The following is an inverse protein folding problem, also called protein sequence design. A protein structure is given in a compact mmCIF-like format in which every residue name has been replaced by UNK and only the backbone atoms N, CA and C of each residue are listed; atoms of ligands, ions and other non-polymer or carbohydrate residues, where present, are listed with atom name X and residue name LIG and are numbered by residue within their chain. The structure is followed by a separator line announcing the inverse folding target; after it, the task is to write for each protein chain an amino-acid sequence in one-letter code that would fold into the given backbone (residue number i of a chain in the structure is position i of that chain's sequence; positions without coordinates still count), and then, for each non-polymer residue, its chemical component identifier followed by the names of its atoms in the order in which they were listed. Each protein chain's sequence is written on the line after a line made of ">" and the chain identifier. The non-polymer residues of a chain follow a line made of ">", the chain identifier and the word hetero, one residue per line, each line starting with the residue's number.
data_IF_967737556349
#
_entry.id   IF_967737556349
#
_cell.length_a   1.000
_cell.length_b   1.000
_cell.length_c   1.000
_cell.angle_alpha   90.00
_cell.angle_beta   90.00
_cell.angle_gamma   90.00
#
_symmetry.space_group_name_H-M   'P 1'
#
loop_
_entity.id
_entity.type
_entity.pdbx_description
1 polymer ?
#
# COMPACT_ATOMS: atom_id res chain seq x y z
N UNK A 1 -14.65 -11.24 2.65
CA UNK A 1 -13.73 -10.52 3.83
C UNK A 1 -12.22 -11.05 3.63
N UNK A 2 -11.10 -9.91 3.76
CA UNK A 2 -10.39 -10.06 3.62
C UNK A 2 -9.33 -10.13 4.94
N UNK A 3 -8.71 -11.46 5.21
CA UNK A 3 -7.82 -11.44 6.64
C UNK A 3 -5.95 -11.45 6.24
N UNK A 4 -5.79 -10.43 6.71
CA UNK A 4 -4.77 -9.83 6.35
C UNK A 4 -3.44 -9.59 7.72
N UNK A 5 -2.68 -10.12 7.73
CA UNK A 5 -1.91 -10.75 8.78
C UNK A 5 -0.66 -9.72 9.06
N UNK A 6 -0.48 -9.01 7.81
CA UNK A 6 0.69 -7.27 8.45
C UNK A 6 0.73 -6.74 6.68
N UNK A 7 0.54 -5.24 6.81
CA UNK A 7 0.78 -4.54 5.51
C UNK A 7 1.47 -3.45 5.70
N UNK A 8 2.72 -3.66 4.87
CA UNK A 8 3.81 -2.09 4.83
C UNK A 8 3.27 -1.24 3.75
N UNK A 9 4.06 -0.16 4.02
CA UNK A 9 3.51 0.84 3.39
C UNK A 9 2.87 2.29 4.26
N UNK A 10 2.41 3.08 3.82
CA UNK A 10 2.72 3.52 2.39
C UNK A 10 3.63 3.60 1.66
N UNK A 11 4.15 3.09 0.81
CA UNK A 11 5.62 3.09 0.40
C UNK A 11 5.01 4.46 -1.56
N UNK A 12 6.17 5.17 -0.65
CA UNK A 12 6.48 6.45 -1.88
C UNK A 12 4.31 6.83 -2.78
N UNK A 13 3.89 8.28 -1.91
CA UNK A 13 3.25 8.74 -2.96
C UNK A 13 3.20 8.87 -4.54
N UNK A 14 2.98 8.03 -5.56
CA UNK A 14 2.69 9.10 -6.74
C UNK A 14 2.16 9.80 -7.01
N UNK A 15 1.93 11.13 -7.31
CA UNK A 15 1.50 11.76 -8.07
C UNK A 15 1.69 11.61 -9.44
N UNK A 16 0.14 11.09 -9.99
CA UNK A 16 0.15 10.87 -11.67
C UNK A 16 -0.75 12.16 -12.45
N UNK A 17 -0.13 12.58 -12.89
CA UNK A 17 -0.59 13.72 -14.20
C UNK A 17 -0.47 12.97 -15.35
N UNK A 18 -1.23 11.97 -15.72
CA UNK A 18 -1.22 11.93 -16.92
C UNK A 18 -1.94 12.91 -18.12
N UNK A 19 -1.32 13.47 -19.12
CA UNK A 19 -2.10 14.63 -20.00
C UNK A 19 -3.08 14.91 -20.37
N UNK A 20 -4.16 13.28 -20.21
CA UNK A 20 -5.16 13.36 -20.51
C UNK A 20 -6.50 12.90 -19.43
N UNK A 21 -5.67 12.14 -18.45
CA UNK A 21 -6.57 11.21 -17.27
C UNK A 21 -6.56 12.10 -16.30
N UNK A 22 -7.71 11.89 -15.37
CA UNK A 22 -7.57 13.03 -13.96
C UNK A 22 -6.16 12.59 -13.61
N UNK A 23 -5.99 14.04 -12.55
CA UNK A 23 -4.90 13.85 -11.44
C UNK A 23 -5.18 12.76 -10.29
N UNK A 24 -4.48 11.66 -10.20
CA UNK A 24 -4.87 10.57 -9.36
C UNK A 24 -3.88 10.31 -8.46
N UNK A 25 -3.85 10.38 -6.91
CA UNK A 25 -2.90 9.99 -6.01
C UNK A 25 -3.27 8.31 -6.01
N UNK A 26 -1.86 7.90 -5.73
CA UNK A 26 -1.51 6.10 -5.56
C UNK A 26 -0.73 6.11 -4.50
N UNK A 27 -0.84 5.19 -3.22
CA UNK A 27 -0.12 4.84 -2.35
C UNK A 27 0.11 3.18 -2.81
N UNK A 28 1.10 2.80 -2.92
CA UNK A 28 1.48 1.45 -2.88
C UNK A 28 2.02 0.70 -1.63
N UNK A 29 1.43 -0.59 -0.99
CA UNK A 29 1.48 -1.19 -0.17
C UNK A 29 1.93 -2.82 -0.48
N UNK A 30 2.59 -3.33 0.48
CA UNK A 30 2.99 -4.90 0.25
C UNK A 30 2.52 -5.48 1.39
N UNK A 31 1.38 -6.67 1.57
CA UNK A 31 1.32 -7.47 3.11
C UNK A 31 1.30 -8.75 2.92
N UNK A 32 1.33 -9.67 3.90
CA UNK A 32 1.10 -10.69 4.10
C UNK A 32 -0.63 -11.32 4.08
N UNK A 33 -0.93 -11.84 3.78
CA UNK A 33 -2.53 -12.44 3.87
C UNK A 33 -2.21 -13.64 4.84
N UNK A 34 -3.56 -14.18 5.29
CA UNK A 34 -3.48 -15.46 6.01
C UNK A 34 -3.22 -16.52 5.89
N UNK A 35 -2.92 -16.88 4.28
CA UNK A 35 -2.55 -18.19 3.74
C UNK A 35 -1.19 -18.20 3.76
N UNK A 36 -0.18 -17.16 4.38
CA UNK A 36 1.33 -16.55 4.07
C UNK A 36 1.09 -16.23 2.88
N UNK A 37 0.48 -15.88 1.96
CA UNK A 37 0.74 -15.52 0.79
C UNK A 37 1.08 -14.18 0.17
N UNK A 38 2.04 -13.13 -0.36
CA UNK A 38 2.60 -11.90 -0.13
C UNK A 38 1.79 -11.65 -1.37
N UNK A 39 1.25 -9.82 -1.13
CA UNK A 39 0.01 -9.46 -2.39
C UNK A 39 0.64 -7.69 -2.20
N UNK A 40 0.78 -7.39 -3.87
CA UNK A 40 1.39 -6.34 -3.98
C UNK A 40 -0.50 -5.29 -3.84
N UNK A 41 -0.62 -4.17 -2.91
CA UNK A 41 -1.29 -3.32 -3.64
C UNK A 41 -1.44 -1.88 -3.75
N UNK A 42 -2.13 -1.02 -5.01
CA UNK A 42 -2.05 0.05 -4.72
C UNK A 42 -3.44 0.58 -4.93
N UNK A 43 -3.53 1.68 -3.71
CA UNK A 43 -4.33 2.51 -3.25
C UNK A 43 -4.05 3.40 -4.18
N UNK A 44 -5.80 3.85 -4.79
CA UNK A 44 -6.15 5.00 -5.74
C UNK A 44 -6.89 6.18 -5.41
N UNK A 45 -6.74 7.11 -5.17
CA UNK A 45 -7.68 8.02 -5.22
C UNK A 45 -8.04 8.91 -6.02
N UNK A 46 -9.68 9.08 -6.67
CA UNK A 46 -9.99 9.32 -7.33
C UNK A 46 -10.81 10.92 -6.88
N UNK A 47 -9.82 11.80 -7.28
CA UNK A 47 -10.61 13.15 -6.28
C UNK A 47 -11.84 14.12 -7.22
N UNK A 48 -12.13 13.61 -8.35
CA UNK A 48 -13.41 13.57 -9.50
C UNK A 48 -14.55 13.33 -8.20
N UNK A 49 -14.58 11.84 -8.38
CA UNK A 49 -15.39 10.68 -7.59
C UNK A 49 -15.47 10.93 -6.24
N UNK A 50 -14.32 11.72 -5.59
CA UNK A 50 -14.21 11.48 -4.08
C UNK A 50 -14.06 9.95 -3.49
N UNK A 51 -13.67 9.15 -4.10
CA UNK A 51 -13.84 7.68 -4.35
C UNK A 51 -12.06 7.05 -4.01
N UNK A 52 -11.90 6.22 -3.31
CA UNK A 52 -10.93 4.82 -3.21
C UNK A 52 -11.05 3.63 -3.80
N UNK A 53 -10.35 3.33 -4.36
CA UNK A 53 -10.00 1.79 -5.24
C UNK A 53 -8.80 1.11 -4.75
N UNK A 54 -8.82 -0.31 -4.59
CA UNK A 54 -7.97 -0.67 -5.05
C UNK A 54 -7.70 -1.68 -6.32
N UNK A 55 -6.40 -1.55 -6.78
CA UNK A 55 -6.07 -2.42 -7.89
C UNK A 55 -4.93 -3.47 -6.91
N UNK A 56 -5.23 -4.53 -7.63
CA UNK A 56 -4.42 -5.80 -6.87
C UNK A 56 -3.34 -6.03 -7.80
N UNK A 57 -2.14 -6.37 -7.96
CA UNK A 57 -1.19 -6.82 -8.33
C UNK A 57 -0.41 -7.83 -7.54
N UNK A 58 -1.14 -9.21 -7.86
CA UNK A 58 -0.79 -10.15 -7.82
C UNK A 58 0.74 -10.38 -8.34
N UNK A 59 1.72 -9.90 -7.83
CA UNK A 59 3.05 -10.90 -8.70
C UNK A 59 3.21 -11.82 -7.43
N UNK A 60 3.62 -13.42 -8.13
CA UNK A 60 3.63 -14.84 -7.60
C UNK A 60 5.11 -14.82 -7.49
N UNK A 61 5.79 -13.12 -6.87
CA UNK A 61 7.25 -13.58 -5.98
C UNK A 61 8.19 -12.19 -5.45
N UNK A 62 7.99 -12.34 -4.12
CA UNK A 62 8.59 -11.16 -3.39
C UNK A 62 8.37 -10.44 -3.13
N UNK A 63 8.27 -9.25 -2.33
CA UNK A 63 8.60 -7.85 -1.83
C UNK A 63 8.93 -7.03 -2.35
N UNK A 64 9.04 -6.88 -3.62
CA UNK A 64 9.80 -6.57 -5.00
C UNK A 64 8.70 -5.25 -4.93
N UNK A 65 9.24 -3.87 -4.32
CA UNK A 65 8.16 -2.79 -4.62
C UNK A 65 8.88 -1.68 -3.88
N UNK A 66 9.74 -1.19 -4.62
CA UNK A 66 10.90 0.08 -4.20
C UNK A 66 11.31 0.47 -3.31
N UNK A 67 12.52 1.08 -3.56
CA UNK A 67 13.95 1.31 -2.51
C UNK A 67 14.03 1.34 -1.32
N UNK A 68 15.28 0.64 -1.28
CA UNK A 68 16.05 -0.06 -0.37
C UNK A 68 15.84 0.57 0.98
N UNK A 69 15.86 2.44 0.71
CA UNK A 69 15.06 3.03 1.40
C UNK A 69 13.79 2.95 2.99
N UNK A 70 12.94 2.28 1.70
CA UNK A 70 11.48 2.47 2.35
C UNK A 70 11.06 0.85 3.33
N UNK A 71 12.14 -0.04 2.34
CA UNK A 71 12.53 -1.52 3.33
C UNK A 71 13.37 -0.76 5.04
N UNK A 72 14.40 -0.48 4.58
CA UNK A 72 14.57 0.34 5.90
C UNK A 72 14.03 0.77 7.02
N UNK A 73 13.05 1.98 6.49
CA UNK A 73 11.77 2.63 7.02
C UNK A 73 11.25 1.39 8.10
N UNK A 74 10.72 0.31 7.89
CA UNK A 74 10.37 -0.81 8.05
C UNK A 74 10.84 -1.51 8.99
N UNK A 75 12.09 -1.28 9.36
CA UNK A 75 13.24 -1.80 10.11
C UNK A 75 13.27 -3.77 9.60
N UNK A 76 12.75 -3.44 8.32
CA UNK A 76 13.15 -4.71 7.12
C UNK A 76 14.94 -4.96 6.82
N UNK A 77 15.60 -5.85 7.30
CA UNK A 77 16.91 -6.12 7.42
C UNK A 77 17.31 -5.44 5.45
N UNK A 78 18.30 -4.66 5.18
CA UNK A 78 18.61 -4.50 3.57
C UNK A 78 18.82 -5.55 3.48
N UNK A 79 19.70 -6.57 3.87
CA UNK A 79 20.11 -8.28 3.55
C UNK A 79 19.67 -9.09 3.17
N UNK A 80 18.30 -8.99 3.75
CA UNK A 80 16.78 -9.98 3.39
C UNK A 80 16.72 -10.09 1.97
N UNK A 81 16.70 -11.31 1.07
CA UNK A 81 16.43 -11.20 -0.01
C UNK A 81 14.90 -11.62 0.03
N UNK A 82 14.05 -10.37 -0.24
CA UNK A 82 12.78 -10.21 -0.17
C UNK A 82 12.43 -11.64 -1.16
N UNK A 83 12.37 -12.35 -2.16
CA UNK A 83 12.38 -13.49 -2.76
C UNK A 83 12.11 -14.84 -1.94
N UNK A 84 13.33 -15.10 -0.95
CA UNK A 84 13.53 -16.23 -0.76
C UNK A 84 13.31 -16.47 0.90
N UNK A 85 13.44 -15.15 1.41
CA UNK A 85 12.76 -14.83 3.19
C UNK A 85 11.46 -15.80 2.83
N UNK A 86 10.91 -16.59 3.97
CA UNK A 86 10.07 -17.37 4.53
C UNK A 86 8.88 -15.81 4.58
N UNK A 87 7.34 -15.94 4.40
CA UNK A 87 6.52 -14.63 5.07
C UNK A 87 6.76 -14.81 6.48
N UNK A 88 6.91 -15.79 7.12
CA UNK A 88 6.82 -15.70 8.53
C UNK A 88 7.92 -14.81 9.30
N UNK A 89 9.17 -14.82 8.33
CA UNK A 89 10.23 -14.16 8.99
C UNK A 89 9.68 -12.57 8.94
N UNK A 90 8.57 -12.35 8.76
CA UNK A 90 8.40 -10.58 8.63
C UNK A 90 6.64 -10.47 9.75
N UNK A 91 6.63 -11.74 10.00
CA UNK A 91 5.33 -11.59 10.89
C UNK A 91 5.71 -11.56 12.27
N UNK A 92 4.86 -10.61 13.24
CA UNK A 92 5.41 -10.10 14.37
C UNK A 92 3.93 -10.69 14.94
N UNK A 93 3.77 -10.71 16.51
CA UNK A 93 2.86 -10.56 17.41
C UNK A 93 1.09 -9.66 16.91
N UNK A 94 1.35 -8.89 16.05
CA UNK A 94 0.62 -8.20 15.48
C UNK A 94 -1.02 -8.68 15.37
N UNK A 95 -1.81 -7.95 15.90
CA UNK A 95 -3.11 -8.46 15.59
C UNK A 95 -3.67 -8.60 13.70
N UNK A 96 -3.93 -9.41 12.96
CA UNK A 96 -4.89 -9.78 12.07
C UNK A 96 -5.97 -8.55 11.89
N UNK A 97 -5.74 -8.30 10.80
CA UNK A 97 -6.87 -7.09 9.87
C UNK A 97 -8.17 -8.00 9.40
N UNK A 98 -9.11 -7.51 9.98
CA UNK A 98 -10.12 -8.28 8.93
C UNK A 98 -11.03 -6.77 8.92
N UNK A 99 -11.20 -6.72 7.51
CA UNK A 99 -12.09 -5.85 6.43
C UNK A 99 -12.86 -6.22 4.97
N UNK A 100 -12.52 -4.95 4.85
CA UNK A 100 -12.41 -4.92 3.20
C UNK A 100 -10.79 -4.21 2.80
N UNK A 101 -10.60 -4.90 1.93
CA UNK A 101 -8.65 -4.53 1.80
C UNK A 101 -8.38 -2.84 1.57
N UNK A 102 -10.03 -2.52 0.84
CA UNK A 102 -9.50 -0.76 0.90
C UNK A 102 -9.39 -0.03 2.17
N UNK A 103 -10.66 -0.23 3.06
CA UNK A 103 -10.79 0.05 4.56
C UNK A 103 -9.15 -0.26 5.25
N UNK A 104 -8.84 -1.62 5.18
CA UNK A 104 -7.47 -1.62 6.02
C UNK A 104 -6.35 -0.84 5.55
N UNK A 105 -5.97 -0.97 3.88
CA UNK A 105 -4.75 -0.03 3.17
C UNK A 105 -5.24 1.60 3.44
N UNK A 106 -6.90 2.25 3.54
CA UNK A 106 -6.80 3.60 4.16
C UNK A 106 -6.49 3.91 5.71
N UNK A 107 -6.58 2.83 6.39
CA UNK A 107 -6.15 3.42 7.90
C UNK A 107 -4.79 3.02 8.27
N UNK A 108 -3.66 2.68 7.18
CA UNK A 108 -2.04 3.05 7.02
C UNK A 108 -1.98 4.41 6.74
N UNK A 109 -2.64 5.17 5.84
CA UNK A 109 -2.78 7.07 5.10
C UNK A 109 -2.16 7.49 6.52
N UNK A 110 -1.32 8.27 6.58
CA UNK A 110 -0.78 9.48 7.45
C UNK A 110 -2.01 10.55 7.17
N UNK A 111 -2.01 11.48 8.37
CA UNK A 111 -2.62 12.63 8.38
C UNK A 111 -2.35 13.70 6.88
N UNK A 112 -0.74 13.83 6.65
CA UNK A 112 -0.70 14.56 5.64
C UNK A 112 -1.14 13.94 4.21
N UNK A 113 -1.11 12.14 4.22
CA UNK A 113 -1.60 11.59 3.34
C UNK A 113 -2.97 11.73 2.29
N UNK A 114 -4.07 11.70 3.71
CA UNK A 114 -5.35 12.73 3.81
C UNK A 114 -5.48 13.64 3.55
N UNK A 115 -4.62 14.96 4.19
CA UNK A 115 -4.31 16.41 3.69
C UNK A 115 -4.27 16.53 2.35
N UNK A 116 -3.12 15.49 1.57
CA UNK A 116 -3.08 15.77 0.17
C UNK A 116 -4.18 15.48 -0.47
N UNK A 117 -4.80 14.56 -0.58
CA UNK A 117 -6.25 14.18 -1.09
C UNK A 117 -7.44 15.23 -0.64
N UNK A 118 -7.57 15.86 0.31
CA UNK A 118 -8.48 16.55 0.51
C UNK A 118 -7.84 18.08 -0.43
N UNK A 119 -6.81 18.46 -0.66
CA UNK A 119 -6.26 19.92 -1.04
C UNK A 119 -6.76 19.26 -2.96
N UNK A 120 -6.17 18.03 -3.37
CA UNK A 120 -6.43 17.99 -5.00
C UNK A 120 -8.10 17.87 -4.93
N UNK A 121 -8.76 17.72 -4.07
CA UNK A 121 -10.46 18.39 -4.37
C UNK A 121 -10.72 19.64 -4.65
N UNK A 122 -10.11 20.16 -3.92
CA UNK A 122 -10.44 21.67 -3.51
C UNK A 122 -9.81 22.72 -4.39
N UNK A 123 -8.18 22.16 -5.22
CA UNK A 123 -7.80 22.66 -6.07
C UNK A 123 -8.56 22.89 -7.75
N UNK A 124 -9.59 21.58 -7.73
CA UNK A 124 -10.42 21.73 -9.13
C UNK A 124 -12.21 22.19 -8.68
N UNK A 125 -12.18 23.24 -7.50
CA UNK A 125 -13.28 24.08 -7.82
C UNK A 125 -12.93 25.14 -8.31
#
# INVERSE_FOLDING_TARGET
>A
MAIIRRVFGPFHPEHIHPGTQAEELRWHFIGIKDDKTTAHWTLVFDPRKRTYRVNNNTSSGGLIGRSRKALIAQKIDPGVNCETAHPDAWLDDSPVMEGTITSILKSKLSPEDIARATALVIARR
#
